data_IF_093745860560
#
_entry.id   IF_093745860560
#
_cell.length_a   1.000
_cell.length_b   1.000
_cell.length_c   1.000
_cell.angle_alpha   90.00
_cell.angle_beta   90.00
_cell.angle_gamma   90.00
#
_symmetry.space_group_name_H-M   'P 1'
#
loop_
_entity.id
_entity.type
_entity.pdbx_description
1 polymer ?
#
# COMPACT_ATOMS: atom_id res chain seq x y z
N UNK A 1 73.41 -29.14 6.38
CA UNK A 1 72.23 -29.09 5.38
C UNK A 1 71.68 -30.68 5.83
N UNK A 2 69.99 -31.07 6.15
CA UNK A 2 69.14 -30.45 6.35
C UNK A 2 68.62 -31.20 7.65
N UNK A 3 67.58 -30.37 8.74
CA UNK A 3 67.06 -30.93 9.30
C UNK A 3 65.80 -31.46 8.74
N UNK A 4 65.19 -32.97 9.83
CA UNK A 4 64.41 -33.58 9.34
C UNK A 4 62.46 -32.57 9.95
N UNK A 5 61.85 -32.74 8.76
CA UNK A 5 60.44 -32.12 9.48
C UNK A 5 59.60 -32.53 10.24
N UNK A 6 59.44 -31.48 11.14
CA UNK A 6 58.78 -31.63 12.33
C UNK A 6 56.97 -32.31 11.70
N UNK A 7 56.45 -32.73 12.59
CA UNK A 7 55.05 -33.42 12.52
C UNK A 7 53.96 -32.26 12.39
N UNK A 8 53.11 -32.47 11.65
CA UNK A 8 51.85 -31.30 11.46
C UNK A 8 51.18 -31.22 12.84
N UNK A 9 50.44 -30.38 13.45
CA UNK A 9 50.02 -29.54 14.25
C UNK A 9 48.77 -30.99 14.17
N UNK A 10 48.28 -30.92 15.49
CA UNK A 10 46.75 -31.07 14.93
C UNK A 10 45.55 -30.05 14.88
N UNK A 11 44.81 -29.84 13.95
CA UNK A 11 44.30 -29.01 13.77
C UNK A 11 43.02 -28.56 14.52
N UNK A 12 42.95 -27.96 15.64
CA UNK A 12 42.01 -27.38 16.62
C UNK A 12 40.75 -27.14 16.18
N UNK A 13 39.60 -28.40 16.93
CA UNK A 13 38.19 -28.18 16.46
C UNK A 13 37.64 -27.72 17.42
N UNK A 14 38.02 -26.70 17.84
CA UNK A 14 37.05 -25.89 18.72
C UNK A 14 36.74 -24.58 18.07
N UNK A 15 37.00 -24.19 16.35
CA UNK A 15 37.04 -22.99 15.39
C UNK A 15 35.53 -22.97 14.39
N UNK A 16 34.40 -24.07 14.78
CA UNK A 16 33.12 -23.54 13.75
C UNK A 16 32.05 -24.17 15.46
N UNK A 17 31.75 -22.68 16.03
CA UNK A 17 30.68 -22.15 16.42
C UNK A 17 30.33 -20.88 16.13
N UNK A 18 30.59 -20.38 14.77
CA UNK A 18 30.16 -19.13 14.46
C UNK A 18 28.85 -18.99 14.58
N UNK A 19 27.82 -18.42 16.13
CA UNK A 19 26.79 -17.96 16.03
C UNK A 19 25.99 -17.03 15.12
N UNK A 20 25.11 -18.24 14.26
CA UNK A 20 24.52 -17.41 12.94
C UNK A 20 23.45 -15.97 13.93
N UNK A 21 24.46 -14.87 13.67
CA UNK A 21 23.61 -13.68 14.19
C UNK A 21 21.80 -13.50 14.11
N UNK A 22 21.53 -13.07 15.20
CA UNK A 22 20.23 -12.90 15.04
C UNK A 22 19.02 -12.56 13.60
N UNK A 23 19.96 -11.29 13.27
CA UNK A 23 19.39 -10.69 12.21
C UNK A 23 19.64 -11.57 10.52
N UNK A 24 20.29 -12.43 10.86
CA UNK A 24 20.34 -13.49 8.90
C UNK A 24 19.72 -14.68 9.67
N UNK A 25 18.75 -14.79 11.16
CA UNK A 25 17.65 -15.62 11.11
C UNK A 25 16.14 -15.08 10.89
N UNK A 26 15.98 -13.86 11.43
CA UNK A 26 14.82 -12.67 11.19
C UNK A 26 14.78 -12.47 9.36
N UNK A 27 16.35 -11.95 8.68
CA UNK A 27 16.08 -12.24 7.35
C UNK A 27 15.81 -13.40 6.56
N UNK A 28 16.29 -14.41 6.90
CA UNK A 28 15.91 -15.94 6.96
C UNK A 28 14.14 -16.53 6.89
N UNK A 29 13.42 -15.91 7.88
CA UNK A 29 12.24 -16.26 8.12
C UNK A 29 11.60 -15.40 7.16
N UNK A 30 12.15 -14.12 7.22
CA UNK A 30 11.07 -13.18 6.31
C UNK A 30 11.33 -13.64 4.77
N UNK A 31 12.36 -13.75 4.43
CA UNK A 31 12.86 -14.27 3.10
C UNK A 31 12.05 -15.37 3.00
N UNK A 32 12.02 -16.67 4.04
CA UNK A 32 11.10 -17.94 3.81
C UNK A 32 9.48 -17.46 3.60
N UNK A 33 9.20 -16.99 4.64
CA UNK A 33 7.73 -16.58 4.92
C UNK A 33 7.20 -15.56 4.53
N UNK A 34 7.98 -14.32 3.58
CA UNK A 34 6.95 -13.43 3.32
C UNK A 34 7.78 -13.73 1.57
N UNK A 35 8.73 -13.23 1.51
CA UNK A 35 9.73 -12.92 0.16
C UNK A 35 9.26 -14.28 -0.67
N UNK A 36 9.59 -15.11 -0.38
CA UNK A 36 9.51 -16.16 -1.34
C UNK A 36 8.48 -17.07 -1.48
N UNK A 37 7.37 -16.98 -0.78
CA UNK A 37 5.85 -17.00 -0.97
C UNK A 37 5.40 -15.85 -1.60
N UNK A 38 5.67 -15.01 -1.72
CA UNK A 38 5.73 -13.47 -2.45
C UNK A 38 5.55 -14.06 -3.79
N UNK A 39 6.89 -14.38 -4.18
CA UNK A 39 7.30 -14.44 -5.48
C UNK A 39 7.24 -15.98 -6.36
N UNK A 40 6.61 -16.56 -4.92
CA UNK A 40 6.19 -18.22 -5.85
C UNK A 40 4.94 -18.33 -5.59
N UNK A 41 4.60 -17.54 -4.80
CA UNK A 41 2.88 -17.62 -5.22
C UNK A 41 2.51 -17.91 -6.47
N UNK A 42 1.91 -18.70 -7.14
CA UNK A 42 1.20 -18.65 -7.80
C UNK A 42 -0.19 -17.55 -7.93
N UNK A 43 0.13 -16.82 -7.81
CA UNK A 43 -1.26 -15.75 -7.47
C UNK A 43 -2.47 -15.99 -8.27
N UNK A 44 -3.43 -16.61 -7.78
CA UNK A 44 -4.60 -16.49 -9.14
C UNK A 44 -4.83 -14.67 -9.30
N UNK A 45 -5.00 -14.70 -10.66
CA UNK A 45 -5.14 -13.26 -10.97
C UNK A 45 -6.11 -12.59 -10.25
N UNK A 46 -6.96 -13.30 -9.62
CA UNK A 46 -8.32 -12.66 -8.96
C UNK A 46 -7.52 -12.08 -7.20
N UNK A 47 -6.68 -12.82 -6.86
CA UNK A 47 -5.76 -12.32 -5.57
C UNK A 47 -5.11 -10.87 -5.69
N UNK A 48 -4.35 -11.23 -6.98
CA UNK A 48 -3.66 -10.01 -7.25
C UNK A 48 -5.13 -8.64 -8.14
N UNK A 49 -6.43 -8.83 -8.42
CA UNK A 49 -6.73 -7.77 -8.62
C UNK A 49 -7.56 -7.33 -7.31
N UNK A 50 -8.10 -8.35 -6.43
CA UNK A 50 -8.53 -7.92 -5.23
C UNK A 50 -7.65 -6.53 -4.44
N UNK A 51 -6.07 -6.97 -4.33
CA UNK A 51 -5.06 -6.25 -3.99
C UNK A 51 -5.20 -4.72 -4.43
N UNK A 52 -5.80 -4.64 -5.82
CA UNK A 52 -5.09 -3.16 -6.43
C UNK A 52 -6.77 -2.62 -6.15
N UNK A 53 -7.84 -3.25 -5.81
CA UNK A 53 -8.64 -2.80 -5.64
C UNK A 53 -9.07 -1.96 -4.43
N UNK A 54 -8.61 -2.75 -3.50
CA UNK A 54 -8.29 -2.04 -2.53
C UNK A 54 -7.43 -0.89 -1.93
N UNK A 55 -6.48 -1.18 -2.75
CA UNK A 55 -5.08 -0.09 -2.82
C UNK A 55 -4.92 0.97 -3.34
N UNK A 56 -6.49 1.05 -4.21
CA UNK A 56 -7.28 2.32 -5.26
C UNK A 56 -7.93 2.97 -4.20
N UNK A 57 -9.10 2.33 -3.65
CA UNK A 57 -10.31 2.81 -3.07
C UNK A 57 -9.16 3.61 -1.98
N UNK A 58 -8.31 2.74 -0.94
CA UNK A 58 -8.11 4.09 0.00
C UNK A 58 -6.93 5.03 -0.50
N UNK A 59 -6.64 5.08 -1.48
CA UNK A 59 -5.38 5.55 -2.44
C UNK A 59 -6.88 7.18 -2.30
N UNK A 60 -7.70 6.64 -3.01
CA UNK A 60 -9.20 7.88 -3.47
C UNK A 60 -9.52 8.17 -1.64
N UNK A 61 -9.23 7.81 -0.95
CA UNK A 61 -10.01 8.24 0.58
C UNK A 61 -9.04 9.70 0.97
N UNK A 62 -9.38 10.74 1.66
CA UNK A 62 -8.54 11.69 2.05
C UNK A 62 -8.30 11.07 3.05
N UNK A 63 -7.42 10.37 3.48
CA UNK A 63 -6.45 9.56 4.50
C UNK A 63 -4.81 10.08 4.05
N UNK A 64 -4.82 10.97 5.57
CA UNK A 64 -3.09 11.36 5.39
C UNK A 64 -2.29 10.83 6.13
N UNK A 65 -1.26 10.30 5.13
CA UNK A 65 -0.35 9.13 6.24
C UNK A 65 -0.60 7.55 6.96
N UNK A 66 -1.82 7.42 7.07
CA UNK A 66 -3.18 6.31 7.65
C UNK A 66 -3.04 5.32 6.36
N UNK A 67 -2.97 5.64 5.08
CA UNK A 67 -3.19 4.91 4.02
C UNK A 67 -2.81 3.49 3.81
N UNK A 68 -1.83 3.15 4.60
CA UNK A 68 -0.85 2.29 4.69
C UNK A 68 -1.23 1.36 5.91
N UNK A 69 -1.49 1.98 7.23
CA UNK A 69 -2.52 0.80 8.26
C UNK A 69 -3.81 0.60 8.26
N UNK A 70 -4.55 1.36 7.37
CA UNK A 70 -5.76 1.19 6.64
C UNK A 70 -5.60 -0.21 5.72
N UNK A 71 -4.84 -0.13 5.16
CA UNK A 71 -4.95 -1.38 4.03
C UNK A 71 -4.30 -2.54 4.80
N UNK A 72 -3.57 -2.32 5.57
CA UNK A 72 -3.31 -3.89 6.72
C UNK A 72 -4.53 -3.78 7.18
N UNK A 73 -5.37 -3.03 7.63
CA UNK A 73 -6.07 -3.29 9.09
C UNK A 73 -7.28 -3.99 8.16
N UNK A 74 -7.63 -3.33 6.84
CA UNK A 74 -8.75 -4.27 6.40
C UNK A 74 -8.35 -5.29 5.83
N UNK A 75 -6.66 -5.65 5.52
CA UNK A 75 -6.34 -7.22 5.15
C UNK A 75 -6.37 -8.15 6.67
N UNK A 76 -6.05 -7.71 7.53
CA UNK A 76 -6.59 -8.07 9.00
C UNK A 76 -8.16 -8.56 9.14
N UNK A 77 -8.89 -8.19 9.27
CA UNK A 77 -10.12 -7.99 8.95
C UNK A 77 -10.60 -8.50 7.88
N UNK A 78 -10.25 -8.49 6.63
CA UNK A 78 -10.69 -9.24 5.53
C UNK A 78 -10.59 -11.01 6.22
N UNK A 79 -9.14 -11.24 5.81
CA UNK A 79 -8.88 -12.28 6.91
C UNK A 79 -9.04 -13.39 7.73
N UNK A 80 -9.44 -12.33 8.96
CA UNK A 80 -9.86 -12.91 10.10
C UNK A 80 -11.59 -13.34 10.32
N UNK A 81 -12.51 -11.85 9.58
CA UNK A 81 -13.43 -12.32 9.59
C UNK A 81 -14.32 -12.97 8.44
N UNK A 82 -13.82 -12.52 7.21
CA UNK A 82 -14.40 -12.84 5.94
C UNK A 82 -13.77 -13.92 5.00
N UNK A 83 -12.59 -14.68 5.38
CA UNK A 83 -11.80 -15.67 4.71
C UNK A 83 -12.09 -14.83 3.34
N UNK A 84 -11.27 -14.08 3.42
CA UNK A 84 -11.08 -13.23 2.29
C UNK A 84 -9.73 -12.58 2.08
N UNK A 85 -8.73 -13.52 1.50
CA UNK A 85 -7.50 -13.18 0.89
C UNK A 85 -7.32 -12.18 -0.23
N UNK A 86 -6.37 -10.98 -0.03
CA UNK A 86 -6.13 -10.07 -1.06
C UNK A 86 -4.55 -10.32 -1.06
N UNK A 87 -3.45 -9.84 -2.29
CA UNK A 87 -2.54 -9.25 -1.85
C UNK A 87 -1.57 -8.08 -1.21
N UNK A 88 -1.64 -8.24 0.23
CA UNK A 88 -1.22 -6.56 0.95
C UNK A 88 -0.57 -5.93 0.32
N UNK A 89 0.84 -6.53 -0.20
CA UNK A 89 1.58 -5.49 -0.98
C UNK A 89 1.16 -5.03 -1.82
N UNK A 90 0.60 -5.75 -2.87
CA UNK A 90 -0.14 -4.95 -4.28
C UNK A 90 -0.72 -3.50 -3.54
N UNK A 91 -1.95 -4.06 -2.81
CA UNK A 91 -2.48 -3.16 -1.69
C UNK A 91 -2.17 -1.75 -1.46
N UNK A 92 -1.22 -2.11 -0.98
CA UNK A 92 0.09 -0.64 -0.15
C UNK A 92 0.99 -0.56 -1.32
N UNK A 93 1.39 -1.07 -2.29
CA UNK A 93 1.68 -0.38 -3.52
C UNK A 93 0.82 0.60 -4.11
N UNK A 94 -0.48 0.23 -4.49
CA UNK A 94 -1.49 0.85 -5.00
C UNK A 94 -2.08 1.97 -4.21
N UNK A 95 -1.41 2.06 -2.62
CA UNK A 95 -1.17 3.53 -2.20
C UNK A 95 -0.96 4.84 -2.48
N UNK A 96 0.57 4.56 -3.69
CA UNK A 96 1.44 5.22 -3.71
C UNK A 96 0.99 6.25 -5.07
N UNK A 97 -0.09 5.70 -5.56
CA UNK A 97 -0.66 6.32 -6.75
C UNK A 97 -1.06 7.90 -6.25
N UNK A 98 -1.42 8.00 -5.14
CA UNK A 98 -1.80 9.20 -4.74
C UNK A 98 -0.67 10.15 -3.86
N UNK A 99 0.59 10.25 -4.84
CA UNK A 99 1.45 10.95 -4.13
C UNK A 99 1.40 12.21 -3.84
N UNK A 100 2.28 13.46 -2.92
CA UNK A 100 2.11 14.59 -2.90
C UNK A 100 2.10 15.68 -3.53
N UNK A 101 2.52 15.27 -5.12
CA UNK A 101 2.61 16.17 -6.37
C UNK A 101 0.83 16.46 -6.66
N UNK A 102 0.16 14.63 -7.24
CA UNK A 102 -1.35 14.83 -7.48
C UNK A 102 -2.67 14.56 -6.45
N UNK A 103 -1.94 14.76 -4.53
CA UNK A 103 -2.81 14.48 -3.75
C UNK A 103 -4.04 15.97 -4.17
N UNK A 104 -3.27 17.07 -4.19
CA UNK A 104 -3.91 18.31 -3.95
C UNK A 104 -4.86 18.30 -5.16
N UNK A 105 -4.66 18.20 -6.32
CA UNK A 105 -5.89 18.55 -7.45
C UNK A 105 -6.66 17.13 -7.36
N UNK A 106 -6.28 15.82 -6.69
CA UNK A 106 -7.40 14.76 -6.62
C UNK A 106 -8.22 15.27 -5.40
N UNK A 107 -7.52 15.96 -4.23
CA UNK A 107 -8.35 15.92 -3.40
C UNK A 107 -9.39 17.64 -3.98
N UNK A 108 -8.80 18.68 -4.66
CA UNK A 108 -9.93 19.28 -4.99
C UNK A 108 -10.66 18.71 -6.04
N UNK A 109 -10.68 17.56 -6.98
CA UNK A 109 -11.79 16.57 -7.23
C UNK A 109 -12.64 16.35 -6.33
N UNK A 110 -12.36 15.73 -5.24
CA UNK A 110 -13.31 15.03 -3.92
C UNK A 110 -13.93 16.11 -3.47
N UNK A 111 -13.57 17.79 -3.45
CA UNK A 111 -14.32 18.45 -2.42
C UNK A 111 -15.46 19.19 -3.54
N UNK A 112 -15.12 19.57 -5.02
CA UNK A 112 -16.11 19.40 -5.78
C UNK A 112 -16.91 18.43 -5.77
N UNK A 113 -16.89 17.72 -5.84
CA UNK A 113 -17.73 16.20 -6.09
C UNK A 113 -18.40 15.92 -4.88
N UNK A 114 -18.08 16.44 -3.50
CA UNK A 114 -18.71 16.94 -2.35
C UNK A 114 -19.64 17.55 -2.39
N UNK A 115 -19.15 18.73 -2.83
CA UNK A 115 -20.08 19.74 -2.92
C UNK A 115 -20.96 19.82 -3.53
N UNK A 116 -21.24 19.77 -4.67
CA UNK A 116 -22.18 18.74 -5.83
C UNK A 116 -23.27 17.72 -5.07
N UNK A 117 -22.80 16.63 -4.43
CA UNK A 117 -23.31 16.25 -3.75
C UNK A 117 -24.24 16.48 -2.53
N UNK A 118 -24.00 17.59 -1.85
CA UNK A 118 -24.54 18.37 -0.79
C UNK A 118 -25.25 19.32 -1.71
N UNK A 119 -25.62 19.42 -3.03
CA UNK A 119 -26.87 20.43 -3.73
C UNK A 119 -26.45 21.71 -3.49
N UNK A 120 -24.80 22.21 -3.05
CA UNK A 120 -24.04 23.23 -3.04
C UNK A 120 -23.16 23.77 -4.41
N UNK A 121 -24.03 23.72 -5.16
CA UNK A 121 -23.47 23.95 -6.74
C UNK A 121 -22.98 25.17 -6.85
N UNK A 122 -23.83 26.44 -6.24
CA UNK A 122 -23.11 27.84 -5.54
C UNK A 122 -21.62 28.29 -5.03
N UNK A 123 -21.39 27.05 -4.58
CA UNK A 123 -20.23 27.60 -3.59
C UNK A 123 -19.23 26.19 -4.14
N UNK A 124 -19.21 26.15 -5.13
CA UNK A 124 -18.08 26.01 -5.62
C UNK A 124 -16.85 26.61 -5.98
N UNK A 125 -16.45 26.76 -4.59
CA UNK A 125 -14.92 27.68 -4.81
C UNK A 125 -13.61 27.40 -5.93
N UNK A 126 -13.56 28.19 -6.19
CA UNK A 126 -11.86 28.05 -7.56
C UNK A 126 -10.71 27.63 -6.76
N UNK A 127 -9.71 26.60 -7.45
CA UNK A 127 -9.09 25.75 -7.29
C UNK A 127 -7.68 27.01 -6.21
N UNK A 128 -7.89 27.85 -6.57
CA UNK A 128 -7.19 28.97 -5.83
C UNK A 128 -7.82 29.36 -4.39
N UNK A 129 -9.08 29.55 -4.50
CA UNK A 129 -9.35 29.54 -3.26
C UNK A 129 -9.59 28.25 -2.05
N UNK A 130 -9.47 26.92 -2.80
CA UNK A 130 -9.04 25.60 -1.86
C UNK A 130 -7.71 25.72 -2.01
N UNK A 131 -6.91 25.80 -2.81
CA UNK A 131 -5.30 25.93 -2.47
C UNK A 131 -4.96 26.74 -0.77
N UNK A 132 -5.61 28.12 -0.97
CA UNK A 132 -5.22 29.03 0.10
C UNK A 132 -5.41 28.62 1.33
N UNK A 133 -6.65 27.30 1.77
CA UNK A 133 -7.30 26.46 2.77
C UNK A 133 -5.77 25.70 3.05
N UNK A 134 -4.98 25.27 2.77
CA UNK A 134 -3.86 24.49 2.77
C UNK A 134 -2.76 25.35 3.06
N UNK A 135 -2.93 26.50 3.06
CA UNK A 135 -1.53 27.39 3.78
C UNK A 135 -1.16 27.33 5.04
N UNK A 136 -1.81 27.05 5.80
CA UNK A 136 -1.52 26.65 7.19
C UNK A 136 -0.93 25.32 7.67
N UNK A 137 -1.39 24.02 6.63
CA UNK A 137 -0.55 23.20 6.31
C UNK A 137 0.78 23.08 6.07
N UNK A 138 1.08 23.81 4.92
CA UNK A 138 2.17 24.44 4.43
C UNK A 138 3.35 25.03 5.64
N UNK A 139 2.63 25.70 6.30
CA UNK A 139 3.57 26.62 7.63
C UNK A 139 3.91 25.43 8.41
N UNK A 140 3.69 24.35 8.62
CA UNK A 140 3.10 23.22 9.68
C UNK A 140 2.93 23.89 10.82
N UNK A 141 2.00 24.30 11.22
CA UNK A 141 1.14 24.73 12.14
C UNK A 141 0.31 23.63 12.40
N UNK A 142 0.10 22.58 13.20
CA UNK A 142 -0.55 21.28 13.80
C UNK A 142 -1.90 21.65 14.67
N UNK A 143 -2.19 22.77 14.57
CA UNK A 143 -3.58 23.28 15.57
C UNK A 143 -4.48 23.47 14.93
N UNK A 144 -4.62 23.84 13.45
CA UNK A 144 -6.00 24.00 12.72
C UNK A 144 -5.96 22.82 11.23
N UNK A 145 -5.09 21.36 11.68
CA UNK A 145 -5.02 20.43 10.65
C UNK A 145 -6.60 19.39 11.16
N UNK A 146 -6.75 19.73 12.72
CA UNK A 146 -7.98 18.97 12.43
C UNK A 146 -8.94 19.79 12.84
N UNK A 147 -9.40 20.96 12.90
CA UNK A 147 -10.45 22.01 12.59
C UNK A 147 -10.79 21.67 11.27
N UNK A 148 -9.75 21.70 10.19
CA UNK A 148 -10.04 21.85 8.33
C UNK A 148 -10.41 20.66 8.71
N UNK A 149 -9.80 19.61 9.24
CA UNK A 149 -10.64 18.28 8.65
C UNK A 149 -11.85 17.84 9.47
N UNK A 150 -12.09 18.70 10.47
CA UNK A 150 -13.76 18.34 11.07
C UNK A 150 -14.50 19.57 9.80
N UNK A 151 -14.53 20.48 9.14
CA UNK A 151 -14.94 21.24 8.89
C UNK A 151 -15.22 20.92 7.38
N UNK A 152 -14.50 20.52 6.66
CA UNK A 152 -14.49 20.16 5.40
C UNK A 152 -14.37 18.77 4.96
N UNK A 153 -13.97 17.57 6.50
CA UNK A 153 -14.04 16.63 6.17
C UNK A 153 -15.08 15.56 5.41
N UNK A 154 -16.20 16.11 6.08
CA UNK A 154 -17.03 15.34 5.98
C UNK A 154 -17.44 15.74 4.13
N UNK A 155 -17.25 16.86 3.70
CA UNK A 155 -17.05 17.13 1.77
C UNK A 155 -16.50 16.55 1.38
N UNK A 156 -15.43 16.35 1.66
CA UNK A 156 -14.21 15.70 1.06
C UNK A 156 -14.20 14.32 1.17
N UNK A 157 -14.70 13.61 2.20
CA UNK A 157 -14.78 12.25 2.26
C UNK A 157 -16.29 11.87 1.47
N UNK A 158 -17.34 12.43 1.74
CA UNK A 158 -18.20 12.41 0.85
C UNK A 158 -18.40 12.37 -0.49
N UNK A 159 -17.30 13.19 -0.88
CA UNK A 159 -17.02 13.43 -2.74
C UNK A 159 -16.06 12.59 -2.94
N UNK A 160 -15.12 11.66 -1.69
CA UNK A 160 -14.43 10.82 -2.25
C UNK A 160 -14.96 9.55 -2.16
N UNK A 161 -16.22 9.46 -2.00
CA UNK A 161 -16.62 8.17 -2.44
C UNK A 161 -16.84 7.60 -3.36
N UNK A 162 -17.54 8.56 -4.54
CA UNK A 162 -17.83 7.72 -5.56
C UNK A 162 -16.30 7.45 -6.93
N UNK A 163 -15.45 8.30 -6.04
CA UNK A 163 -13.84 8.26 -6.70
C UNK A 163 -13.14 6.94 -6.57
N UNK A 164 -13.43 6.30 -4.88
CA UNK A 164 -12.93 5.47 -4.35
C UNK A 164 -13.59 4.10 -5.13
N UNK A 165 -15.11 4.08 -5.68
CA UNK A 165 -15.57 3.34 -5.87
C UNK A 165 -14.93 3.16 -7.12
N UNK A 166 -15.46 3.95 -8.06
CA UNK A 166 -14.93 4.56 -9.31
C UNK A 166 -13.43 3.51 -9.63
N UNK A 167 -12.40 4.21 -9.14
CA UNK A 167 -11.22 3.54 -9.12
C UNK A 167 -10.95 2.36 -8.44
N UNK A 168 -11.33 2.01 -7.27
CA UNK A 168 -11.35 0.62 -6.65
C UNK A 168 -11.93 -0.61 -7.77
N UNK A 169 -12.81 -0.14 -9.05
CA UNK A 169 -13.73 -1.42 -9.48
C UNK A 169 -12.89 -0.85 -10.83
N UNK A 170 -12.33 0.49 -11.32
CA UNK A 170 -11.75 -0.17 -12.69
C UNK A 170 -10.14 -1.14 -12.44
N UNK A 171 -9.65 -0.34 -11.30
CA UNK A 171 -8.38 -1.15 -10.83
C UNK A 171 -8.35 -2.56 -10.80
N UNK A 172 -9.56 -3.29 -10.57
CA UNK A 172 -10.47 -4.72 -10.32
C UNK A 172 -9.98 -5.01 -11.65
N UNK A 173 -10.74 -4.15 -12.26
CA UNK A 173 -11.05 -4.93 -14.01
C UNK A 173 -9.87 -4.73 -14.56
N UNK A 174 -9.34 -3.85 -14.83
CA UNK A 174 -8.41 -3.75 -15.66
C UNK A 174 -7.02 -4.92 -14.92
N UNK A 175 -6.63 -5.03 -13.74
CA UNK A 175 -6.28 -5.85 -13.35
C UNK A 175 -5.97 -6.95 -13.97
N UNK A 176 -7.28 -7.44 -13.50
CA UNK A 176 -7.85 -8.93 -14.20
C UNK A 176 -8.30 -8.81 -15.04
N UNK A 177 -8.27 -8.55 -16.08
CA UNK A 177 -8.06 -8.40 -17.56
C UNK A 177 -6.69 -8.12 -18.49
N UNK A 178 -5.49 -7.77 -17.69
CA UNK A 178 -4.35 -7.81 -18.31
C UNK A 178 -3.78 -9.10 -17.34
N UNK A 179 -3.87 -9.57 -16.42
CA UNK A 179 -3.22 -10.30 -15.38
C UNK A 179 -3.90 -12.03 -16.62
N UNK A 180 -5.16 -11.92 -16.49
CA UNK A 180 -5.97 -13.33 -17.76
C UNK A 180 -5.47 -13.23 -19.08
N UNK A 181 -5.02 -12.09 -19.56
CA UNK A 181 -4.49 -11.90 -20.99
C UNK A 181 -3.19 -12.38 -21.10
N UNK A 182 -2.21 -12.03 -20.26
CA UNK A 182 -1.11 -12.24 -19.71
C UNK A 182 -0.77 -14.03 -19.47
N UNK A 183 -2.15 -14.60 -18.99
CA UNK A 183 -1.87 -16.28 -19.20
C UNK A 183 -2.21 -17.00 -20.39
N UNK A 184 -0.61 -17.31 -20.73
CA UNK A 184 -0.88 -18.03 -21.69
C UNK A 184 -1.41 -19.33 -21.41
N UNK A 185 -2.59 -19.98 -22.64
CA UNK A 185 -3.53 -20.92 -22.12
C UNK A 185 -2.68 -22.21 -21.63
N UNK A 186 -2.35 -22.55 -20.47
CA UNK A 186 -1.32 -23.85 -19.84
C UNK A 186 -2.73 -24.83 -19.34
N UNK A 187 -2.35 -25.90 -20.21
CA UNK A 187 -3.14 -26.98 -20.24
C UNK A 187 -3.30 -27.32 -18.79
N UNK A 188 -4.06 -27.73 -18.06
CA UNK A 188 -4.45 -28.72 -17.19
C UNK A 188 -3.91 -30.53 -17.87
N UNK A 189 -2.63 -30.53 -17.08
CA UNK A 189 -2.28 -32.05 -16.95
C UNK A 189 -2.56 -32.43 -15.37
#
# INVERSE_FOLDING_TARGET
MANPAAPPRPRNKADRRRLIPFSTRVGRLLRLRLTVPLLRARHTPELAARGTMIGLIWAFTPTFGLRMPLVLLTWLVARHLCRWDFSLLLGIAWTWTTNALVTLPVYYGFYVTGQILLGRWHDLGGFAAFEALWEPLRRADPAPIVDLLLDWGLVLWLGALPWAILMGWLGYRCSLRLLRRRQPARNPI
#
